data_IF_266540289411
#
_entry.id   IF_266540289411
#
_cell.length_a   1.000
_cell.length_b   1.000
_cell.length_c   1.000
_cell.angle_alpha   90.00
_cell.angle_beta   90.00
_cell.angle_gamma   90.00
#
_symmetry.space_group_name_H-M   'P 1'
#
loop_
_entity.id
_entity.type
_entity.pdbx_description
1 polymer ?
#
# COMPACT_ATOMS: atom_id res chain seq x y z
N UNK A 1 5.70 -15.50 2.20
CA UNK A 1 5.21 -14.15 1.56
C UNK A 1 5.00 -13.44 2.95
N UNK A 2 5.20 -12.12 2.41
CA UNK A 2 5.22 -10.80 3.92
C UNK A 2 3.81 -10.51 3.85
N UNK A 3 3.55 -10.22 5.38
CA UNK A 3 2.35 -10.19 5.33
C UNK A 3 2.13 -8.60 6.61
N UNK A 4 1.62 -7.36 5.25
CA UNK A 4 1.79 -5.89 5.57
C UNK A 4 0.42 -5.91 6.43
N UNK A 5 -0.04 -5.23 8.00
CA UNK A 5 -1.11 -4.31 8.39
C UNK A 5 -1.30 -2.98 7.62
N UNK A 6 -2.56 -3.17 7.60
CA UNK A 6 -3.52 -2.20 6.77
C UNK A 6 -4.04 -1.12 7.92
N UNK A 7 -3.78 0.29 8.02
CA UNK A 7 -4.92 1.16 8.54
C UNK A 7 -4.96 2.08 7.43
N UNK A 8 -6.34 3.57 7.53
CA UNK A 8 -6.10 4.17 6.76
C UNK A 8 -6.76 5.15 7.85
N UNK A 9 -6.41 6.06 6.99
CA UNK A 9 -6.63 7.72 7.02
C UNK A 9 -7.99 8.04 6.77
N UNK A 10 -9.01 8.92 7.21
CA UNK A 10 -10.46 9.60 6.75
C UNK A 10 -10.35 10.82 7.70
N UNK A 11 -10.76 11.91 6.84
CA UNK A 11 -11.08 12.75 7.83
C UNK A 11 -10.67 13.56 9.23
N UNK A 12 -9.15 13.19 9.02
CA UNK A 12 -8.19 13.20 10.03
C UNK A 12 -8.03 11.99 11.23
N UNK A 13 -9.41 11.48 11.07
CA UNK A 13 -9.46 10.04 11.68
C UNK A 13 -8.75 8.73 11.43
N UNK A 14 -7.80 8.16 12.49
CA UNK A 14 -7.15 6.90 12.51
C UNK A 14 -8.43 5.33 12.03
N UNK A 15 -8.29 4.38 11.37
CA UNK A 15 -9.06 3.09 11.54
C UNK A 15 -8.01 2.02 11.52
N UNK A 16 -8.33 1.10 11.71
CA UNK A 16 -8.24 -0.61 11.88
C UNK A 16 -8.02 -1.15 10.87
N UNK A 17 -8.14 -0.60 9.41
CA UNK A 17 -8.34 -0.96 8.34
C UNK A 17 -9.01 0.02 7.17
N UNK A 18 -9.46 -0.60 6.20
CA UNK A 18 -10.38 0.34 5.89
C UNK A 18 -11.69 1.01 6.34
N UNK A 19 -11.40 2.34 6.15
CA UNK A 19 -12.35 3.09 7.10
C UNK A 19 -14.16 3.53 6.99
N UNK A 20 -13.96 2.47 6.06
CA UNK A 20 -15.85 1.78 5.86
C UNK A 20 -16.11 1.01 6.37
N UNK A 21 -14.93 -0.05 7.07
CA UNK A 21 -15.19 -1.13 7.51
C UNK A 21 -14.66 -1.49 8.98
N UNK A 22 -14.48 -0.38 9.40
CA UNK A 22 -13.75 -0.19 10.53
C UNK A 22 -13.50 0.52 11.61
N UNK A 23 -13.44 0.18 12.84
CA UNK A 23 -13.16 1.12 14.14
C UNK A 23 -12.19 2.56 13.97
N UNK A 24 -12.88 3.44 14.12
CA UNK A 24 -11.31 4.48 14.41
C UNK A 24 -10.29 4.12 16.03
N UNK A 25 -9.32 4.19 15.82
CA UNK A 25 -8.38 3.95 16.52
C UNK A 25 -7.09 5.15 17.15
N UNK A 26 -6.76 5.18 18.30
CA UNK A 26 -6.22 6.11 18.55
C UNK A 26 -4.44 5.61 18.77
N UNK A 27 -3.50 6.31 18.37
CA UNK A 27 -1.87 5.91 18.16
C UNK A 27 -1.36 5.10 19.15
N UNK A 28 -2.04 5.44 20.32
CA UNK A 28 -1.46 4.19 21.61
C UNK A 28 -2.43 3.49 21.63
N UNK A 29 -3.17 2.91 21.07
CA UNK A 29 -3.79 1.24 20.63
C UNK A 29 -3.03 0.79 19.76
N UNK A 30 -2.91 1.50 18.54
CA UNK A 30 -2.08 1.19 17.34
C UNK A 30 -0.38 0.55 17.91
N UNK A 31 0.09 1.56 18.51
CA UNK A 31 1.23 0.63 18.61
C UNK A 31 1.17 0.02 20.29
N UNK A 32 0.31 -0.35 20.71
CA UNK A 32 0.00 -1.72 21.88
C UNK A 32 -0.09 -2.87 20.70
N UNK A 33 -0.43 -3.13 19.06
CA UNK A 33 -0.58 -3.61 18.61
C UNK A 33 -0.13 -4.17 17.25
N UNK A 34 0.88 -3.23 17.17
CA UNK A 34 2.27 -3.41 15.95
C UNK A 34 3.29 -3.58 16.92
N UNK A 35 3.73 -4.29 16.35
CA UNK A 35 5.72 -4.47 16.65
C UNK A 35 6.32 -3.31 16.24
N UNK A 36 7.34 -2.89 17.00
CA UNK A 36 7.87 -2.11 16.42
C UNK A 36 8.83 -2.19 15.53
N UNK A 37 9.28 -1.52 14.40
CA UNK A 37 9.71 -1.26 13.11
C UNK A 37 8.82 -2.29 12.09
N UNK A 38 7.23 -2.50 12.54
CA UNK A 38 6.86 -3.62 11.69
C UNK A 38 6.48 -2.36 10.37
N UNK A 39 6.80 -2.58 9.26
CA UNK A 39 6.18 -1.92 8.10
C UNK A 39 4.44 -2.13 7.97
N UNK A 40 3.84 -0.73 7.95
CA UNK A 40 2.76 -0.37 7.82
C UNK A 40 2.43 0.21 6.74
N UNK A 41 1.24 -0.29 5.61
CA UNK A 41 0.42 0.32 5.19
C UNK A 41 -0.28 1.25 5.66
N UNK A 42 -0.01 2.32 5.01
CA UNK A 42 -0.99 3.94 5.56
C UNK A 42 -2.01 4.27 4.30
N UNK A 43 -3.19 3.76 3.86
CA UNK A 43 -3.69 4.38 3.48
C UNK A 43 -4.61 5.76 3.61
N UNK A 44 -4.44 6.76 3.33
CA UNK A 44 -5.03 8.01 3.53
C UNK A 44 -5.95 8.54 2.22
N UNK A 45 -7.18 8.17 2.49
CA UNK A 45 -8.08 8.73 1.98
C UNK A 45 -8.03 10.51 1.98
N UNK A 46 -8.23 10.72 2.54
CA UNK A 46 -7.64 12.79 2.84
C UNK A 46 -6.63 13.09 1.56
N UNK A 47 -5.46 12.29 1.57
CA UNK A 47 -4.65 12.40 0.48
C UNK A 47 -5.41 12.36 -1.04
N UNK A 48 -5.89 10.97 -0.84
CA UNK A 48 -6.56 10.64 -2.37
C UNK A 48 -7.68 11.43 -2.75
N UNK A 49 -8.43 11.64 -1.99
CA UNK A 49 -9.76 12.10 -2.33
C UNK A 49 -9.74 13.75 -2.41
N UNK A 50 -8.83 14.29 -1.37
CA UNK A 50 -8.74 15.54 -1.17
C UNK A 50 -7.48 16.75 -1.49
N UNK A 51 -6.74 15.93 -2.01
CA UNK A 51 -5.22 16.27 -2.02
C UNK A 51 -4.48 16.57 -0.82
N UNK A 52 -5.18 16.69 0.26
CA UNK A 52 -4.85 16.55 2.07
C UNK A 52 -4.04 15.91 2.35
N UNK A 53 -2.67 15.21 2.42
CA UNK A 53 -2.36 14.14 3.16
C UNK A 53 -1.85 14.57 4.50
N UNK A 54 -1.45 13.61 5.23
CA UNK A 54 -1.69 13.56 6.61
C UNK A 54 -0.44 13.93 6.89
N UNK A 55 0.62 14.87 7.03
CA UNK A 55 1.69 14.14 7.04
C UNK A 55 2.35 14.26 8.24
N UNK A 56 1.71 14.76 9.34
CA UNK A 56 2.13 15.08 11.01
C UNK A 56 1.53 13.58 11.86
N UNK A 57 0.55 13.05 11.34
CA UNK A 57 0.53 12.08 11.61
C UNK A 57 1.44 10.83 10.99
N UNK A 58 2.00 11.05 9.76
CA UNK A 58 3.41 10.14 9.21
C UNK A 58 4.26 10.03 10.19
N UNK A 59 4.90 11.76 10.52
CA UNK A 59 5.80 11.74 11.09
C UNK A 59 5.98 11.45 12.48
N UNK A 60 4.69 10.87 13.22
CA UNK A 60 4.34 10.31 14.88
C UNK A 60 4.56 8.91 14.12
N UNK A 61 3.75 8.30 13.57
CA UNK A 61 3.89 6.88 12.91
C UNK A 61 5.44 6.20 13.27
N UNK A 62 6.46 6.91 12.46
CA UNK A 62 7.91 6.44 12.70
C UNK A 62 8.62 6.55 13.55
N UNK A 63 7.82 6.97 15.03
CA UNK A 63 8.81 7.00 16.06
C UNK A 63 8.59 5.40 16.04
N UNK A 64 7.59 4.40 15.84
CA UNK A 64 7.49 3.15 15.90
C UNK A 64 7.43 1.53 14.84
N UNK A 65 6.76 2.65 13.49
CA UNK A 65 6.70 1.70 12.62
C UNK A 65 7.66 2.16 11.02
N UNK A 66 7.82 1.06 10.29
CA UNK A 66 8.51 1.10 9.00
C UNK A 66 7.13 2.20 8.00
N UNK A 67 7.10 2.88 7.87
CA UNK A 67 5.69 3.74 6.73
C UNK A 67 5.71 3.06 5.14
N UNK A 68 5.27 2.19 4.43
CA UNK A 68 4.21 2.17 3.73
C UNK A 68 2.97 3.17 3.36
N UNK A 69 3.35 4.53 2.62
CA UNK A 69 2.36 5.59 2.06
C UNK A 69 1.50 5.28 1.01
N UNK A 70 0.42 5.48 0.71
CA UNK A 70 -0.73 5.59 -0.40
C UNK A 70 -1.84 6.85 0.23
N UNK A 71 -1.32 7.67 -0.35
CA UNK A 71 -1.70 9.18 -0.01
C UNK A 71 -1.91 10.09 -1.70
N UNK A 72 -1.91 8.92 -2.56
CA UNK A 72 -2.65 9.60 -4.17
C UNK A 72 -1.47 10.96 -4.34
N UNK A 73 -0.48 10.85 -4.46
CA UNK A 73 0.88 11.94 -5.20
C UNK A 73 0.18 12.27 -6.63
N UNK A 74 0.59 13.23 -6.98
CA UNK A 74 -0.17 13.84 -8.09
C UNK A 74 1.23 14.88 -9.00
N UNK A 75 2.22 14.55 -8.51
CA UNK A 75 3.31 15.63 -8.75
C UNK A 75 4.66 15.02 -8.10
N UNK A 76 6.14 15.29 -8.44
CA UNK A 76 7.27 15.14 -8.06
C UNK A 76 6.97 15.63 -6.35
N UNK A 77 7.03 16.99 -6.50
CA UNK A 77 7.22 17.50 -4.98
C UNK A 77 5.81 16.87 -4.32
N UNK A 78 5.10 15.97 -4.58
CA UNK A 78 4.01 15.60 -3.47
C UNK A 78 4.74 14.24 -3.20
N UNK A 79 5.62 13.15 -4.08
CA UNK A 79 6.27 12.81 -4.00
C UNK A 79 7.51 12.78 -2.45
N UNK A 80 7.66 14.01 -2.65
CA UNK A 80 9.30 14.48 -1.85
C UNK A 80 8.82 14.69 -0.49
N UNK A 81 7.85 15.19 -0.11
CA UNK A 81 6.55 16.08 0.49
C UNK A 81 6.85 14.40 1.33
N UNK A 82 6.07 13.34 0.77
CA UNK A 82 5.45 11.79 1.19
C UNK A 82 7.08 11.42 1.91
N UNK A 83 8.35 11.49 1.16
CA UNK A 83 9.64 11.13 1.73
C UNK A 83 9.88 11.67 2.61
N UNK A 84 9.58 13.28 2.50
CA UNK A 84 10.28 14.02 4.25
C UNK A 84 9.42 13.92 5.17
N UNK A 85 7.86 13.12 4.74
CA UNK A 85 7.46 12.83 6.12
C UNK A 85 7.63 11.64 6.67
N UNK A 86 8.54 10.54 6.09
CA UNK A 86 9.48 9.55 6.48
C UNK A 86 8.81 8.42 5.84
N UNK A 87 8.10 8.14 4.90
CA UNK A 87 7.79 6.94 4.44
C UNK A 87 9.34 6.80 3.42
N UNK A 88 9.26 5.29 2.91
CA UNK A 88 9.84 4.40 3.07
C UNK A 88 9.69 3.88 1.75
N UNK A 89 8.07 3.25 1.57
CA UNK A 89 7.19 3.05 0.72
C UNK A 89 6.24 3.71 0.28
N UNK A 90 6.07 4.14 -1.11
CA UNK A 90 5.05 5.23 -1.89
C UNK A 90 4.39 4.39 -3.18
N UNK A 91 3.14 4.36 -2.53
CA UNK A 91 2.19 3.91 -3.28
C UNK A 91 1.63 5.49 -4.54
N UNK A 92 1.71 4.89 -5.99
CA UNK A 92 1.50 5.81 -6.58
C UNK A 92 0.53 5.32 -7.75
N UNK A 93 -0.47 5.95 -8.11
CA UNK A 93 -2.04 5.93 -8.55
C UNK A 93 -2.01 6.86 -9.89
N UNK A 94 -1.87 5.96 -10.80
CA UNK A 94 -1.96 6.55 -12.51
C UNK A 94 -2.88 7.63 -12.37
N UNK A 95 -4.50 7.17 -12.09
CA UNK A 95 -5.59 7.52 -12.10
C UNK A 95 -5.48 9.39 -11.46
N UNK A 96 -4.39 9.60 -10.68
CA UNK A 96 -4.49 10.89 -9.77
C UNK A 96 -2.94 12.13 -10.49
N UNK A 97 -2.46 10.79 -11.33
CA UNK A 97 -1.39 11.80 -12.09
C UNK A 97 -1.36 10.95 -13.23
N UNK A 98 -1.96 11.69 -14.40
CA UNK A 98 -1.76 11.21 -15.90
C UNK A 98 -0.59 11.39 -16.34
N UNK A 99 0.19 12.14 -16.08
CA UNK A 99 1.44 12.48 -16.93
C UNK A 99 2.51 12.37 -15.78
N UNK A 100 2.55 11.24 -15.19
CA UNK A 100 3.33 10.06 -14.34
C UNK A 100 4.52 10.11 -15.18
N UNK A 101 5.93 10.90 -14.11
CA UNK A 101 7.36 10.18 -14.69
C UNK A 101 8.02 9.57 -13.92
N UNK A 102 8.00 8.39 -14.36
CA UNK A 102 8.54 7.34 -13.34
C UNK A 102 9.74 7.70 -13.49
N UNK A 103 10.84 7.63 -14.65
CA UNK A 103 12.00 8.07 -14.34
C UNK A 103 12.63 9.01 -13.29
N UNK A 104 11.65 10.65 -13.57
CA UNK A 104 12.28 11.51 -12.97
C UNK A 104 12.13 10.92 -11.02
N UNK A 105 11.11 10.18 -10.89
CA UNK A 105 11.16 9.85 -9.28
C UNK A 105 11.95 9.08 -8.99
N UNK A 106 12.31 7.54 -9.97
CA UNK A 106 13.22 7.00 -9.91
C UNK A 106 14.77 7.75 -9.79
N UNK A 107 15.09 8.78 -10.52
CA UNK A 107 15.89 9.42 -10.03
C UNK A 107 16.37 10.08 -8.64
N UNK A 108 14.73 11.00 -8.08
CA UNK A 108 14.40 11.27 -6.82
C UNK A 108 14.91 10.95 -5.80
N UNK A 109 14.90 9.15 -5.81
CA UNK A 109 14.95 8.64 -4.50
C UNK A 109 14.92 7.26 -4.75
N UNK A 110 15.97 6.43 -3.78
CA UNK A 110 15.88 5.09 -3.80
C UNK A 110 14.78 4.38 -2.83
N UNK A 111 13.98 4.73 -2.29
CA UNK A 111 12.59 4.14 -1.58
C UNK A 111 11.99 3.20 -2.47
N UNK A 112 11.41 2.57 -2.42
CA UNK A 112 10.11 1.69 -3.10
C UNK A 112 9.25 2.21 -3.64
N UNK A 113 9.29 2.32 -4.81
CA UNK A 113 7.80 2.74 -5.95
C UNK A 113 7.29 1.86 -5.88
N UNK A 114 5.89 1.58 -5.59
CA UNK A 114 4.60 1.12 -6.15
C UNK A 114 3.71 1.56 -7.18
N UNK A 115 3.00 0.74 -7.88
CA UNK A 115 2.16 1.21 -8.61
C UNK A 115 0.77 0.43 -8.26
N UNK A 116 -0.19 1.35 -7.85
CA UNK A 116 -1.74 0.73 -7.65
C UNK A 116 -2.05 0.21 -9.00
N UNK A 117 -2.34 -0.99 -10.01
CA UNK A 117 -2.87 -1.36 -11.07
C UNK A 117 -3.86 -2.36 -10.83
N UNK A 118 -4.87 -1.87 -9.89
CA UNK A 118 -5.93 -2.65 -9.78
C UNK A 118 -7.07 -2.49 -10.61
N UNK A 119 -6.92 -1.16 -11.12
CA UNK A 119 -7.93 -1.13 -12.09
C UNK A 119 -7.98 -1.71 -13.65
N UNK A 120 -6.34 -0.87 -14.07
CA UNK A 120 -5.92 -1.28 -15.19
C UNK A 120 -6.33 -3.00 -15.43
N UNK A 121 -5.94 -3.92 -14.06
CA UNK A 121 -5.95 -5.31 -13.74
C UNK A 121 -7.52 -5.70 -13.99
N UNK A 122 -8.29 -4.93 -13.70
CA UNK A 122 -9.94 -5.56 -13.27
C UNK A 122 -10.42 -5.54 -14.93
N UNK A 123 -10.10 -4.32 -15.76
CA UNK A 123 -10.13 -3.79 -17.31
C UNK A 123 -9.39 -5.13 -17.98
N UNK A 124 -8.51 -4.99 -17.93
CA UNK A 124 -7.35 -6.21 -18.79
C UNK A 124 -7.01 -6.84 -18.53
N UNK A 125 -7.76 -7.67 -17.34
CA UNK A 125 -7.10 -9.36 -16.63
C UNK A 125 -5.38 -9.46 -17.15
N UNK A 126 -4.87 -8.77 -17.15
CA UNK A 126 -3.35 -8.62 -17.39
C UNK A 126 -2.21 -7.45 -16.56
N UNK A 127 -1.12 -8.06 -15.89
CA UNK A 127 0.05 -7.22 -15.12
C UNK A 127 0.96 -6.23 -16.60
N UNK A 128 0.81 -5.58 -16.90
CA UNK A 128 1.97 -4.96 -17.64
C UNK A 128 2.25 -3.81 -17.13
N UNK A 129 3.37 -3.35 -15.90
CA UNK A 129 3.52 -2.03 -16.17
C UNK A 129 4.61 -1.64 -17.24
N UNK A 130 3.86 -0.39 -17.54
CA UNK A 130 4.78 0.24 -18.59
C UNK A 130 6.05 1.05 -18.42
N UNK A 131 6.91 0.65 -17.42
CA UNK A 131 8.13 1.26 -17.14
C UNK A 131 8.91 0.49 -16.28
N UNK A 132 10.21 0.61 -16.58
CA UNK A 132 12.00 0.17 -16.70
C UNK A 132 11.57 0.03 -15.03
N UNK A 133 12.69 -0.56 -14.59
CA UNK A 133 13.14 -0.54 -12.95
C UNK A 133 12.30 -1.50 -11.94
N UNK A 134 12.48 -1.61 -11.04
CA UNK A 134 12.38 -2.16 -9.63
C UNK A 134 11.15 -1.15 -8.94
N UNK A 135 9.76 -1.45 -10.26
CA UNK A 135 8.71 -1.31 -9.50
C UNK A 135 7.71 -1.74 -9.15
N UNK A 136 7.18 -2.04 -7.55
CA UNK A 136 6.40 -2.72 -7.18
C UNK A 136 4.94 -2.54 -7.76
N UNK A 137 4.26 -3.54 -7.41
CA UNK A 137 2.62 -3.33 -8.11
C UNK A 137 1.93 -3.60 -6.66
N UNK A 138 0.73 -2.65 -6.55
CA UNK A 138 0.22 -3.08 -5.44
C UNK A 138 -1.66 -3.43 -6.66
N UNK A 139 -2.35 -4.11 -5.93
CA UNK A 139 -3.77 -4.59 -6.56
C UNK A 139 -4.42 -4.42 -5.22
N UNK A 140 -5.02 -3.60 -5.28
CA UNK A 140 -5.91 -2.99 -3.90
C UNK A 140 -7.43 -2.86 -4.19
N UNK A 141 -7.87 -4.28 -4.80
CA UNK A 141 -9.03 -4.82 -4.77
C UNK A 141 -9.42 -6.59 -4.93
N UNK A 142 -10.61 -6.46 -3.75
CA UNK A 142 -10.65 -8.04 -3.33
C UNK A 142 -11.21 -8.75 -4.36
N UNK A 143 -11.90 -8.40 -5.78
CA UNK A 143 -12.59 -8.94 -6.86
C UNK A 143 -11.42 -9.53 -7.56
N UNK A 144 -10.14 -9.75 -7.41
CA UNK A 144 -9.08 -9.58 -8.11
C UNK A 144 -9.03 -11.18 -8.07
N UNK A 145 -9.23 -11.62 -6.52
CA UNK A 145 -9.54 -13.33 -6.25
C UNK A 145 -10.10 -14.10 -7.56
N UNK A 146 -10.73 -13.54 -8.33
CA UNK A 146 -10.69 -14.53 -9.48
C UNK A 146 -10.20 -14.69 -10.83
N UNK A 147 -8.73 -14.10 -10.64
CA UNK A 147 -8.06 -13.96 -11.65
C UNK A 147 -6.70 -14.80 -11.19
N UNK A 148 -5.88 -15.41 -11.98
CA UNK A 148 -4.90 -16.67 -11.64
C UNK A 148 -3.62 -15.74 -12.51
N UNK A 149 -2.66 -15.80 -11.72
CA UNK A 149 -1.80 -14.50 -11.76
C UNK A 149 -0.85 -15.38 -12.80
N UNK A 150 -0.34 -15.07 -13.83
CA UNK A 150 0.65 -15.78 -14.65
C UNK A 150 1.65 -16.04 -13.99
N UNK A 151 2.45 -16.93 -13.77
CA UNK A 151 3.95 -16.96 -12.73
C UNK A 151 5.00 -16.15 -13.64
N UNK A 152 5.10 -16.12 -14.63
CA UNK A 152 5.86 -15.38 -15.57
C UNK A 152 5.76 -13.79 -15.12
N UNK A 153 4.27 -13.24 -14.61
CA UNK A 153 4.51 -11.80 -14.35
C UNK A 153 4.96 -11.48 -12.57
N UNK A 154 4.77 -12.59 -12.13
CA UNK A 154 4.87 -12.40 -10.51
C UNK A 154 6.61 -12.52 -10.56
N UNK A 155 7.02 -13.03 -11.51
CA UNK A 155 8.93 -13.39 -11.13
C UNK A 155 9.27 -12.45 -11.29
N UNK A 156 8.80 -11.39 -12.02
CA UNK A 156 9.72 -10.22 -12.14
C UNK A 156 9.27 -9.18 -11.53
N UNK A 157 8.43 -8.93 -10.61
CA UNK A 157 8.23 -7.74 -9.75
C UNK A 157 7.35 -7.86 -8.59
N UNK A 158 8.22 -7.10 -7.51
CA UNK A 158 7.77 -7.40 -6.21
C UNK A 158 5.52 -7.17 -5.93
N UNK A 159 4.60 -7.73 -6.35
CA UNK A 159 3.42 -7.66 -5.88
C UNK A 159 2.86 -8.12 -4.92
N UNK A 160 1.57 -7.14 -4.51
CA UNK A 160 1.24 -6.90 -3.06
C UNK A 160 -0.37 -7.30 -3.61
N UNK A 161 -0.74 -7.74 -2.87
CA UNK A 161 -2.36 -7.74 -2.71
C UNK A 161 -2.80 -7.38 -1.93
N UNK A 162 -4.10 -6.43 -1.45
CA UNK A 162 -4.99 -6.74 -0.90
C UNK A 162 -6.25 -7.62 -0.86
N UNK A 163 -6.21 -7.81 0.68
CA UNK A 163 -7.09 -9.41 0.94
C UNK A 163 -7.71 -9.36 2.40
N UNK A 164 -9.17 -9.34 2.47
CA UNK A 164 -9.85 -9.52 3.16
C UNK A 164 -9.66 -10.55 4.32
N UNK A 165 -8.63 -11.45 4.39
CA UNK A 165 -8.29 -12.76 4.65
C UNK A 165 -7.04 -13.37 4.25
N UNK A 166 -6.57 -13.87 5.35
CA UNK A 166 -5.40 -14.70 5.55
C UNK A 166 -5.23 -16.36 4.92
N UNK A 167 -6.51 -16.62 5.21
CA UNK A 167 -6.75 -18.41 4.50
C UNK A 167 -5.64 -18.32 3.18
N UNK A 168 -5.99 -17.77 1.98
CA UNK A 168 -5.52 -17.97 1.14
C UNK A 168 -3.85 -17.61 0.73
N UNK A 169 -3.14 -17.01 1.79
CA UNK A 169 -1.55 -17.01 2.11
C UNK A 169 -0.72 -18.00 1.03
N UNK A 170 -0.99 -19.35 1.67
CA UNK A 170 -0.62 -20.26 0.71
C UNK A 170 -0.61 -19.86 -0.72
N UNK A 171 -1.31 -20.25 -0.73
CA UNK A 171 -2.35 -20.37 -2.75
C UNK A 171 -1.12 -19.13 -3.04
N UNK A 172 -1.44 -17.84 -2.45
CA UNK A 172 -0.83 -16.58 -3.10
C UNK A 172 0.58 -16.79 -3.60
N UNK A 173 1.27 -17.57 -2.38
CA UNK A 173 2.85 -17.67 -2.23
C UNK A 173 3.24 -18.55 -3.67
N UNK A 174 2.31 -19.53 -3.31
CA UNK A 174 2.36 -20.54 -4.98
C UNK A 174 1.98 -19.64 -6.30
N UNK A 175 1.37 -18.53 -6.10
CA UNK A 175 1.64 -17.93 -7.58
C UNK A 175 2.89 -17.15 -7.63
N UNK A 176 3.28 -16.81 -6.80
CA UNK A 176 4.80 -15.96 -6.55
C UNK A 176 4.38 -14.41 -6.17
N UNK A 177 3.23 -14.07 -5.46
CA UNK A 177 3.03 -12.58 -4.72
C UNK A 177 3.98 -12.60 -3.75
N UNK A 178 4.80 -11.20 -3.64
CA UNK A 178 5.67 -11.13 -2.67
C UNK A 178 4.95 -10.75 -1.25
N UNK A 179 3.99 -10.38 -1.20
CA UNK A 179 2.99 -10.12 0.24
C UNK A 179 1.35 -10.10 -0.26
N UNK A 180 1.07 -9.96 0.92
CA UNK A 180 -0.30 -8.89 1.46
C UNK A 180 -0.68 -8.15 2.22
N UNK A 181 -1.52 -7.39 1.70
CA UNK A 181 -1.65 -6.15 2.55
C UNK A 181 -3.18 -6.42 3.51
N UNK A 182 -3.60 -6.20 4.38
CA UNK A 182 -4.79 -6.47 5.26
C UNK A 182 -4.93 -5.97 6.11
N UNK A 183 -6.16 -5.35 6.40
CA UNK A 183 -6.68 -4.82 7.86
C UNK A 183 -6.17 -5.29 8.60
N UNK A 184 -5.22 -4.27 9.63
CA UNK A 184 -5.43 -4.66 11.32
C UNK A 184 -6.29 -5.22 12.00
N UNK A 185 -7.31 -5.16 12.19
CA UNK A 185 -8.32 -5.48 12.85
C UNK A 185 -8.59 -7.23 12.61
N UNK A 186 -8.13 -7.47 10.72
CA UNK A 186 -8.44 -9.04 10.87
C UNK A 186 -7.13 -9.60 10.98
N UNK A 187 -5.95 -8.97 10.98
CA UNK A 187 -4.41 -9.61 11.38
C UNK A 187 -4.57 -10.59 12.61
N UNK A 188 -5.06 -9.49 13.56
CA UNK A 188 -5.75 -10.63 15.02
C UNK A 188 -6.53 -11.79 14.74
N UNK A 189 -6.96 -11.97 13.71
CA UNK A 189 -7.91 -13.22 14.19
C UNK A 189 -7.10 -14.50 14.66
N UNK A 190 -5.67 -14.26 13.74
CA UNK A 190 -5.12 -15.62 14.02
C UNK A 190 -4.34 -15.73 15.57
N UNK A 191 -5.05 -16.59 16.77
CA UNK A 191 -3.85 -17.16 17.76
C UNK A 191 -3.14 -18.47 16.93
N UNK A 192 -1.76 -18.01 16.80
CA UNK A 192 -0.63 -19.07 16.73
C UNK A 192 -1.39 -19.92 17.77
#
# INVERSE_FOLDING_TARGET
MNVIPLISVKKEALYEGRAQDAAVLSLDILFTRVEKDTMLYVLDYDGIEHNNPNFELYQRLTEQCILWIDNGPRRLDDVMDTIMAGATNITLRKELWPDLDMPAIQELTDDEIYLDMSLYHQEHKTLHVPYLGDIGIVLFNEETMYGGFSKESASKQKIFLYTGSIEKNRFWDEQGLAGIIIDLQKKQGVKV
#
